data_IF_545159875041
#
_entry.id   IF_545159875041
#
_cell.length_a   1.000
_cell.length_b   1.000
_cell.length_c   1.000
_cell.angle_alpha   90.00
_cell.angle_beta   90.00
_cell.angle_gamma   90.00
#
_symmetry.space_group_name_H-M   'P 1'
#
loop_
_entity.id
_entity.type
_entity.pdbx_description
1 polymer ?
#
# COMPACT_ATOMS: atom_id res chain seq x y z
N UNK A 1 -20.41 38.49 36.47
CA UNK A 1 -20.54 38.44 34.99
C UNK A 1 -20.90 37.00 34.44
N UNK A 2 -19.82 35.99 34.62
CA UNK A 2 -19.64 34.67 34.07
C UNK A 2 -20.84 34.17 34.46
N UNK A 3 -21.49 33.66 35.30
CA UNK A 3 -23.09 32.92 35.58
C UNK A 3 -24.16 33.39 34.76
N UNK A 4 -24.25 34.33 33.96
CA UNK A 4 -25.13 34.96 33.25
C UNK A 4 -24.52 34.38 31.75
N UNK A 5 -23.63 34.49 31.65
CA UNK A 5 -23.21 33.99 30.05
C UNK A 5 -23.25 32.48 30.01
N UNK A 6 -23.21 31.75 30.80
CA UNK A 6 -23.24 30.04 30.64
C UNK A 6 -24.70 29.97 30.75
N UNK A 7 -25.59 30.45 31.57
CA UNK A 7 -27.26 30.40 31.27
C UNK A 7 -27.89 30.71 30.45
N UNK A 8 -27.54 31.84 29.34
CA UNK A 8 -27.56 31.88 27.96
C UNK A 8 -27.62 31.07 27.26
N UNK A 9 -26.25 30.46 27.24
CA UNK A 9 -25.94 29.79 26.17
C UNK A 9 -26.73 28.35 26.35
N UNK A 10 -26.83 28.05 27.87
CA UNK A 10 -27.63 26.85 27.88
C UNK A 10 -29.13 26.83 27.48
N UNK A 11 -29.34 27.68 27.86
CA UNK A 11 -30.84 28.38 27.03
C UNK A 11 -31.07 28.39 25.61
N UNK A 12 -29.87 28.72 25.16
CA UNK A 12 -30.14 28.64 23.44
C UNK A 12 -29.74 27.25 23.09
N UNK A 13 -29.09 26.59 23.47
CA UNK A 13 -29.17 24.99 23.31
C UNK A 13 -30.71 24.25 23.19
N UNK A 14 -31.28 24.77 24.40
CA UNK A 14 -32.53 23.70 24.56
C UNK A 14 -33.51 24.28 23.80
N UNK A 15 -33.15 25.62 23.58
CA UNK A 15 -34.37 26.27 22.36
C UNK A 15 -34.05 25.93 20.74
N UNK A 16 -33.13 25.42 20.72
CA UNK A 16 -32.47 24.72 19.36
C UNK A 16 -32.99 23.34 19.50
N UNK A 17 -33.04 22.35 20.48
CA UNK A 17 -33.37 21.17 20.34
C UNK A 17 -34.98 20.87 20.39
N UNK A 18 -35.51 22.33 21.37
CA UNK A 18 -37.15 21.96 20.86
C UNK A 18 -37.70 22.61 20.01
N UNK A 19 -37.04 23.26 19.40
CA UNK A 19 -37.49 23.81 17.55
C UNK A 19 -37.15 22.88 16.72
N UNK A 20 -36.01 21.91 16.31
CA UNK A 20 -35.54 20.83 15.80
C UNK A 20 -36.27 19.36 16.35
N UNK A 21 -36.93 19.20 17.37
CA UNK A 21 -37.66 18.36 17.63
C UNK A 21 -39.21 18.66 16.75
N UNK A 22 -39.94 19.91 17.00
CA UNK A 22 -41.03 20.17 15.84
C UNK A 22 -41.20 20.13 14.70
N UNK A 23 -39.53 20.17 14.12
CA UNK A 23 -39.33 20.22 12.61
C UNK A 23 -39.62 18.66 12.02
N UNK A 24 -40.32 18.89 10.59
CA UNK A 24 -40.58 17.74 9.47
C UNK A 24 -39.01 16.94 9.61
N UNK A 25 -39.29 15.66 9.15
CA UNK A 25 -37.47 15.17 9.00
C UNK A 25 -36.80 15.76 7.99
N UNK A 26 -36.84 16.63 6.91
CA UNK A 26 -36.54 17.11 5.96
C UNK A 26 -35.49 18.03 6.56
N UNK A 27 -36.39 19.25 7.47
CA UNK A 27 -35.28 20.40 8.13
C UNK A 27 -34.81 19.84 9.36
N UNK A 28 -34.68 18.63 9.35
CA UNK A 28 -33.65 18.05 10.73
C UNK A 28 -32.85 17.80 9.59
N UNK A 29 -32.61 16.91 8.38
CA UNK A 29 -32.12 16.64 7.90
C UNK A 29 -30.95 17.60 7.28
N UNK A 30 -31.44 18.54 6.99
CA UNK A 30 -31.34 19.89 6.28
C UNK A 30 -30.32 20.95 7.79
N UNK A 31 -30.90 20.66 8.69
CA UNK A 31 -29.84 21.10 9.75
C UNK A 31 -28.62 20.68 9.85
N UNK A 32 -28.81 18.85 10.21
CA UNK A 32 -27.54 18.04 10.18
C UNK A 32 -26.46 18.25 8.97
N UNK A 33 -26.99 18.77 7.69
CA UNK A 33 -26.09 18.89 6.71
C UNK A 33 -25.86 20.50 6.72
N UNK A 34 -26.30 21.06 7.04
CA UNK A 34 -25.79 22.23 7.14
C UNK A 34 -24.98 22.47 8.36
N UNK A 35 -24.99 22.10 9.65
CA UNK A 35 -23.91 22.32 10.31
C UNK A 35 -23.22 21.07 10.30
N UNK A 36 -22.33 20.08 9.32
CA UNK A 36 -21.27 19.80 8.61
C UNK A 36 -21.66 18.39 10.13
N UNK A 37 -22.48 17.89 10.61
CA UNK A 37 -22.84 16.60 11.63
C UNK A 37 -22.37 15.47 11.15
N UNK A 38 -21.29 15.22 11.96
CA UNK A 38 -20.73 13.60 12.05
C UNK A 38 -21.62 12.75 12.39
N UNK A 39 -23.47 12.89 12.58
CA UNK A 39 -24.07 11.88 12.33
C UNK A 39 -24.22 11.64 10.93
N UNK A 40 -24.39 12.17 9.86
CA UNK A 40 -24.29 12.12 8.62
C UNK A 40 -22.78 11.66 7.98
N UNK A 41 -21.84 11.77 8.90
CA UNK A 41 -20.78 11.41 8.09
C UNK A 41 -20.48 9.61 8.64
N UNK A 42 -20.01 8.74 7.82
CA UNK A 42 -19.43 7.55 7.75
C UNK A 42 -18.06 7.39 8.33
N UNK A 43 -17.53 7.06 10.03
CA UNK A 43 -16.36 7.36 10.55
C UNK A 43 -15.37 7.19 10.21
N UNK A 44 -15.31 6.20 9.37
CA UNK A 44 -14.03 6.17 7.56
C UNK A 44 -14.14 6.15 6.41
N UNK A 45 -14.38 7.60 6.06
CA UNK A 45 -14.91 8.11 4.70
C UNK A 45 -13.70 7.69 3.35
N UNK A 46 -12.63 7.13 3.88
CA UNK A 46 -11.13 7.53 3.27
C UNK A 46 -11.35 6.23 1.79
N UNK A 47 -11.61 5.33 2.02
CA UNK A 47 -11.85 4.27 0.96
C UNK A 47 -13.27 3.31 1.34
N UNK A 48 -14.49 4.01 1.56
CA UNK A 48 -15.24 3.42 2.14
C UNK A 48 -15.88 2.69 0.32
N UNK A 49 -15.81 3.75 -0.55
CA UNK A 49 -16.69 2.57 -2.00
C UNK A 49 -15.35 2.36 -3.00
N UNK A 50 -14.65 2.19 -2.35
CA UNK A 50 -12.96 1.51 -2.97
C UNK A 50 -12.71 0.01 -2.77
N UNK A 51 -13.12 -0.63 -3.86
CA UNK A 51 -12.66 -2.30 -4.09
C UNK A 51 -11.29 -2.50 -3.96
N UNK A 52 -10.45 -3.45 -3.16
CA UNK A 52 -9.18 -3.67 -3.09
C UNK A 52 -9.07 -4.27 -4.04
N UNK A 53 -7.51 -4.22 -5.15
CA UNK A 53 -7.10 -5.15 -6.10
C UNK A 53 -5.81 -5.52 -6.57
N UNK A 54 -5.29 -6.62 -6.63
CA UNK A 54 -3.93 -7.42 -7.09
C UNK A 54 -3.28 -6.14 -7.57
N UNK A 55 -3.27 -4.94 -8.13
CA UNK A 55 -2.30 -3.83 -8.52
C UNK A 55 -1.54 -3.46 -7.75
N UNK A 56 0.04 -3.39 -8.50
CA UNK A 56 1.19 -2.53 -8.32
C UNK A 56 1.52 -1.31 -8.87
N UNK A 57 1.05 -0.39 -7.78
CA UNK A 57 1.39 1.37 -8.44
C UNK A 57 3.06 1.43 -8.85
N UNK A 58 3.48 0.90 -9.87
CA UNK A 58 5.15 1.34 -10.15
C UNK A 58 5.61 2.60 -10.10
N UNK A 59 6.65 2.90 -9.67
CA UNK A 59 6.88 4.35 -9.43
C UNK A 59 6.28 5.41 -8.72
N UNK A 60 4.93 4.65 -7.88
CA UNK A 60 3.97 5.56 -7.07
C UNK A 60 4.41 6.80 -7.41
N UNK A 61 5.49 7.34 -6.84
CA UNK A 61 5.59 8.84 -6.72
C UNK A 61 5.68 9.52 -7.60
N UNK A 62 5.35 8.94 -9.24
CA UNK A 62 4.79 9.65 -9.95
C UNK A 62 3.62 10.14 -9.98
N UNK A 63 2.65 9.64 -9.43
CA UNK A 63 1.33 10.06 -9.10
C UNK A 63 0.66 11.56 -9.08
N UNK A 64 -0.10 12.23 -9.20
CA UNK A 64 -0.13 13.68 -8.68
C UNK A 64 0.09 13.83 -7.49
N UNK A 65 -0.67 12.71 -6.73
CA UNK A 65 -1.02 12.45 -5.12
C UNK A 65 -0.35 11.17 -4.37
N UNK A 66 0.86 11.50 -4.62
CA UNK A 66 1.68 9.41 -4.82
C UNK A 66 0.66 9.07 -3.21
N UNK A 67 0.38 7.37 -3.21
CA UNK A 67 0.09 6.94 -2.18
C UNK A 67 -1.62 6.80 -2.16
N UNK A 68 -2.38 8.44 -2.48
CA UNK A 68 -3.43 8.51 -1.86
C UNK A 68 -4.26 8.62 -3.43
N UNK A 69 -3.47 8.66 -4.57
CA UNK A 69 -3.85 8.57 -6.41
C UNK A 69 -4.06 6.79 -6.59
N UNK A 70 -3.25 6.18 -5.92
CA UNK A 70 -3.27 4.81 -5.74
C UNK A 70 -4.43 4.24 -5.53
N UNK A 71 -4.27 4.59 -3.72
CA UNK A 71 -5.82 4.24 -3.11
C UNK A 71 -7.19 4.25 -3.72
N UNK A 72 -7.17 5.55 -4.47
CA UNK A 72 -8.20 5.89 -5.49
C UNK A 72 -8.77 5.17 -6.24
N UNK A 73 -7.85 4.56 -6.58
CA UNK A 73 -8.19 3.30 -7.75
C UNK A 73 -8.26 1.86 -7.18
N UNK A 74 -7.79 1.91 -5.74
CA UNK A 74 -8.18 -0.08 -4.89
C UNK A 74 -7.03 -0.68 -5.41
N UNK A 75 -5.92 0.27 -5.47
CA UNK A 75 -4.33 -0.55 -5.61
C UNK A 75 -3.86 -0.94 -4.00
N UNK A 76 -3.39 -1.87 -4.19
CA UNK A 76 -2.64 -2.60 -2.24
C UNK A 76 -1.76 -2.94 -2.57
N UNK A 77 -0.49 -2.62 -3.27
CA UNK A 77 0.84 -2.22 -3.42
C UNK A 77 1.40 -0.93 -4.33
N UNK A 78 1.81 -0.20 -3.56
CA UNK A 78 1.99 1.19 -4.21
C UNK A 78 4.24 1.09 -3.92
N UNK A 79 5.07 1.67 -4.86
CA UNK A 79 6.77 1.84 -5.07
C UNK A 79 7.03 2.70 -4.50
N UNK A 80 8.07 3.07 -3.45
CA UNK A 80 8.73 4.21 -3.31
C UNK A 80 10.45 4.10 -3.19
N UNK A 81 10.51 4.92 -4.49
CA UNK A 81 12.24 4.63 -4.77
C UNK A 81 12.88 5.80 -3.87
N UNK A 82 13.59 5.11 -2.80
CA UNK A 82 14.20 5.86 -1.47
C UNK A 82 16.11 6.47 -2.08
N UNK A 83 16.33 7.55 -1.88
CA UNK A 83 17.68 8.14 -1.77
C UNK A 83 17.84 8.59 -0.25
N UNK A 84 19.23 7.65 0.14
CA UNK A 84 19.71 8.16 0.85
C UNK A 84 20.72 9.13 1.31
N UNK A 85 20.62 10.61 1.37
CA UNK A 85 21.50 11.45 1.22
C UNK A 85 21.35 12.22 2.16
N UNK A 86 22.75 12.98 2.85
CA UNK A 86 22.63 13.83 4.10
C UNK A 86 21.21 13.55 5.20
N UNK A 87 21.45 12.07 5.65
CA UNK A 87 20.42 11.56 7.03
C UNK A 87 19.27 11.41 6.54
N UNK A 88 18.47 11.70 5.04
CA UNK A 88 17.01 12.07 4.78
C UNK A 88 17.01 10.88 3.82
N UNK A 89 15.72 10.71 3.29
CA UNK A 89 15.44 9.69 3.00
C UNK A 89 14.48 10.64 1.81
N UNK A 90 15.05 11.00 0.76
CA UNK A 90 14.14 11.90 -0.06
C UNK A 90 13.43 10.35 -1.34
N UNK A 91 12.66 10.66 -2.25
CA UNK A 91 11.81 9.63 -3.10
C UNK A 91 12.00 10.24 -4.59
N UNK A 92 12.11 9.80 -5.37
CA UNK A 92 12.31 9.88 -7.00
C UNK A 92 13.03 8.75 -7.75
N UNK A 93 13.00 8.70 -8.67
CA UNK A 93 13.49 7.68 -9.66
C UNK A 93 14.65 7.87 -10.12
N UNK A 94 15.35 9.71 -10.28
CA UNK A 94 16.39 9.87 -10.83
C UNK A 94 16.79 10.96 -9.70
N UNK A 95 18.52 10.85 -9.60
CA UNK A 95 18.84 12.18 -8.38
C UNK A 95 18.41 13.04 -8.66
N UNK A 96 18.44 13.97 -9.83
CA UNK A 96 18.16 15.09 -10.61
C UNK A 96 16.55 15.85 -10.23
N UNK A 97 15.17 14.32 -9.96
CA UNK A 97 14.24 14.50 -9.86
C UNK A 97 14.57 14.75 -8.23
N UNK A 98 14.90 14.84 -7.37
CA UNK A 98 14.89 15.01 -6.16
C UNK A 98 14.49 16.33 -5.50
N UNK A 99 13.33 16.37 -4.63
CA UNK A 99 13.41 17.40 -4.13
C UNK A 99 13.45 17.66 -2.47
N UNK A 100 13.71 18.51 -1.57
CA UNK A 100 13.36 18.79 -0.38
C UNK A 100 12.26 18.02 0.04
N UNK A 101 11.12 18.53 -0.43
CA UNK A 101 9.60 18.24 0.21
C UNK A 101 9.04 16.87 0.01
N UNK A 102 9.77 15.94 -0.93
CA UNK A 102 9.34 14.62 -1.22
C UNK A 102 10.44 13.78 -0.67
N UNK A 103 10.12 13.13 0.34
CA UNK A 103 10.87 12.18 1.82
C UNK A 103 9.70 11.25 1.62
N UNK A 104 10.67 10.33 1.91
CA UNK A 104 10.13 8.69 2.32
C UNK A 104 8.84 9.06 3.76
N UNK A 105 8.89 9.73 4.33
CA UNK A 105 7.74 10.10 5.70
C UNK A 105 7.14 10.87 4.90
N UNK A 106 7.28 11.78 3.94
CA UNK A 106 6.37 12.67 3.35
C UNK A 106 5.47 12.82 2.74
N UNK A 107 5.75 11.54 2.32
CA UNK A 107 5.00 10.67 1.04
C UNK A 107 4.24 9.43 0.90
N UNK A 108 4.59 8.66 2.09
CA UNK A 108 4.02 7.75 2.68
C UNK A 108 3.98 7.22 4.00
N UNK A 109 5.39 7.57 5.08
CA UNK A 109 5.13 7.07 6.25
C UNK A 109 3.91 7.56 6.88
N UNK A 110 3.84 9.19 6.92
CA UNK A 110 2.64 10.12 7.93
C UNK A 110 1.47 10.21 7.22
N UNK A 111 1.36 9.91 5.98
CA UNK A 111 -0.47 9.66 5.29
C UNK A 111 -0.03 8.41 5.73
N UNK A 112 -0.01 7.44 5.68
CA UNK A 112 -0.36 5.95 6.10
C UNK A 112 -0.85 5.68 7.87
N UNK A 113 0.31 6.59 8.30
CA UNK A 113 -0.35 6.98 10.12
C UNK A 113 -1.90 7.93 10.27
N UNK A 114 -1.69 8.71 9.39
CA UNK A 114 -2.70 9.40 9.56
C UNK A 114 -3.86 8.96 8.96
N UNK A 115 -4.05 8.24 7.86
CA UNK A 115 -5.11 7.15 7.72
C UNK A 115 -5.08 5.79 8.30
N UNK A 116 -4.52 4.90 8.78
CA UNK A 116 -4.64 4.13 10.07
C UNK A 116 -4.97 4.23 11.33
N UNK A 117 -4.81 5.52 11.81
CA UNK A 117 -5.21 6.47 13.08
C UNK A 117 -7.22 6.29 12.86
N UNK A 118 -7.32 6.59 11.35
CA UNK A 118 -8.91 7.11 11.25
C UNK A 118 -9.68 5.75 11.65
N UNK A 119 -8.61 4.59 10.79
CA UNK A 119 -9.51 3.45 10.30
C UNK A 119 -9.48 2.33 11.73
N UNK A 120 -8.93 2.84 12.83
CA UNK A 120 -8.84 2.46 14.12
C UNK A 120 -8.79 3.20 14.79
N UNK A 121 -10.01 3.71 15.71
CA UNK A 121 -10.47 4.50 16.48
C UNK A 121 -10.55 3.72 17.44
N UNK A 122 -10.10 4.30 18.68
CA UNK A 122 -10.44 3.76 20.25
C UNK A 122 -11.48 3.94 20.44
N UNK A 123 -12.12 3.20 20.76
CA UNK A 123 -14.01 2.86 21.18
C UNK A 123 -14.25 2.42 21.65
N UNK A 124 -15.87 2.35 22.54
CA UNK A 124 -16.27 1.08 22.84
C UNK A 124 -16.18 -0.02 21.75
N UNK A 125 -16.57 0.15 20.38
CA UNK A 125 -16.91 -0.68 19.38
C UNK A 125 -15.35 -1.71 19.14
N UNK A 126 -14.41 -0.86 18.96
CA UNK A 126 -13.27 -1.48 18.82
C UNK A 126 -12.60 -1.86 20.51
N UNK A 127 -13.06 -1.65 21.17
CA UNK A 127 -12.11 -2.67 22.45
C UNK A 127 -12.38 -4.38 21.86
N UNK A 128 -11.04 -4.95 21.90
CA UNK A 128 -10.81 -6.07 22.09
C UNK A 128 -10.78 -6.56 20.64
N UNK A 129 -10.38 -5.66 19.27
CA UNK A 129 -9.49 -5.67 18.27
C UNK A 129 -8.39 -6.24 18.46
N UNK A 130 -7.91 -7.22 18.11
CA UNK A 130 -6.71 -8.30 17.81
C UNK A 130 -5.79 -7.95 17.19
N UNK A 131 -6.51 -6.67 16.03
CA UNK A 131 -5.26 -7.05 14.15
C UNK A 131 -6.02 -5.67 14.36
N UNK A 132 -5.59 -4.39 13.50
CA UNK A 132 -5.63 -3.18 13.13
C UNK A 132 -6.18 -3.73 12.08
N UNK A 133 -6.96 -2.31 11.78
CA UNK A 133 -7.87 -2.84 10.59
C UNK A 133 -6.55 -1.89 9.33
N UNK A 134 -6.60 -2.37 7.83
CA UNK A 134 -5.96 -1.80 6.89
C UNK A 134 -6.71 -0.50 6.23
N UNK A 135 -6.33 -0.10 5.35
CA UNK A 135 -6.48 1.35 4.84
C UNK A 135 -8.21 0.66 3.83
N UNK A 136 -8.60 -0.20 4.29
CA UNK A 136 -9.82 -0.65 3.00
C UNK A 136 -11.18 -0.53 4.02
N UNK A 137 -11.64 0.00 3.96
CA UNK A 137 -13.53 -0.40 4.85
C UNK A 137 -14.03 -1.43 4.03
N UNK A 138 -13.72 -1.76 3.18
CA UNK A 138 -14.26 -3.00 2.10
C UNK A 138 -13.93 -4.37 2.48
N UNK A 139 -12.68 -4.21 3.01
CA UNK A 139 -11.82 -5.06 3.40
C UNK A 139 -10.73 -5.03 3.99
N UNK A 140 -10.98 -5.08 5.64
CA UNK A 140 -9.86 -4.36 6.36
C UNK A 140 -9.02 -5.08 6.93
N UNK A 141 -9.11 -6.63 6.13
CA UNK A 141 -8.05 -7.69 6.48
C UNK A 141 -7.20 -7.87 5.70
N UNK A 142 -7.24 -6.90 4.22
CA UNK A 142 -6.19 -7.05 3.09
C UNK A 142 -5.06 -5.80 3.70
N UNK A 143 -3.33 -6.07 3.61
CA UNK A 143 -2.79 -5.41 4.04
C UNK A 143 -1.99 -4.77 2.47
N UNK A 144 -1.88 -2.99 2.85
CA UNK A 144 -1.30 -2.46 2.00
C UNK A 144 0.33 -3.02 1.87
N UNK A 145 0.34 -3.18 0.79
CA UNK A 145 2.51 -3.95 0.34
C UNK A 145 2.89 -2.19 -0.13
N UNK A 146 3.75 -1.91 1.11
CA UNK A 146 4.46 -1.00 0.42
C UNK A 146 5.88 -1.43 0.36
N UNK A 147 6.70 -1.23 -1.35
CA UNK A 147 7.94 -1.87 -1.53
C UNK A 147 8.38 -0.43 -1.47
N UNK A 148 9.59 -1.10 -0.77
CA UNK A 148 10.62 0.36 -0.45
C UNK A 148 11.95 0.22 -1.92
N UNK A 149 12.20 0.53 -2.73
CA UNK A 149 13.02 0.24 -4.00
C UNK A 149 14.62 1.31 -3.00
N UNK A 150 15.33 0.88 -2.70
CA UNK A 150 16.78 1.20 -2.19
C UNK A 150 17.75 1.65 -3.45
N UNK A 151 17.41 2.99 -4.11
CA UNK A 151 18.70 3.05 -4.97
C UNK A 151 20.40 3.85 -4.73
N UNK A 152 20.57 3.78 -3.10
CA UNK A 152 21.95 4.03 -2.89
C UNK A 152 22.29 2.83 -2.13
N UNK A 153 23.40 3.04 -1.48
CA UNK A 153 24.22 1.86 -0.67
C UNK A 153 22.81 1.25 0.15
N UNK A 154 22.57 -0.11 -0.18
CA UNK A 154 21.23 -0.74 0.87
C UNK A 154 21.95 -1.09 2.16
N UNK A 155 23.10 -1.42 2.46
CA UNK A 155 24.00 -1.53 4.05
C UNK A 155 23.90 -0.18 4.37
N UNK A 156 23.54 1.00 3.95
CA UNK A 156 23.64 2.53 4.54
C UNK A 156 22.25 2.95 5.00
N UNK A 157 21.59 2.35 3.69
CA UNK A 157 19.87 2.75 3.22
C UNK A 157 19.37 2.46 4.37
N UNK A 158 19.44 0.88 4.26
CA UNK A 158 18.57 0.16 5.42
C UNK A 158 18.41 0.89 6.88
N UNK A 159 19.14 0.86 7.73
CA UNK A 159 18.52 1.52 9.28
C UNK A 159 17.75 2.85 8.96
N UNK A 160 18.63 3.61 8.26
CA UNK A 160 17.15 4.70 8.04
C UNK A 160 15.74 4.45 7.72
N UNK A 161 15.87 3.89 6.64
CA UNK A 161 14.48 3.25 6.30
C UNK A 161 13.83 2.95 7.82
N UNK A 162 14.27 1.51 8.29
CA UNK A 162 13.83 0.89 9.53
C UNK A 162 13.23 1.82 10.35
N UNK A 163 14.46 3.44 10.55
CA UNK A 163 13.81 3.80 11.72
C UNK A 163 12.53 4.74 11.44
N UNK A 164 12.76 5.12 9.91
CA UNK A 164 11.88 5.77 9.42
C UNK A 164 10.18 5.03 9.68
N UNK A 165 10.17 3.76 9.44
CA UNK A 165 8.57 3.02 9.70
C UNK A 165 8.61 3.08 11.20
N UNK A 166 9.36 3.44 12.35
CA UNK A 166 9.09 3.79 13.53
C UNK A 166 7.36 3.98 13.80
N UNK A 167 6.82 4.84 13.98
CA UNK A 167 5.63 4.94 14.02
C UNK A 167 4.38 4.45 13.44
N UNK A 168 4.66 3.59 12.02
CA UNK A 168 3.54 2.51 11.62
C UNK A 168 4.26 1.14 12.82
N UNK A 169 5.20 0.87 12.97
CA UNK A 169 5.65 -0.15 14.08
C UNK A 169 5.16 0.03 15.57
N UNK A 170 5.10 1.21 16.34
CA UNK A 170 5.18 1.20 17.60
C UNK A 170 3.76 1.29 17.75
N UNK A 171 2.56 1.51 17.06
CA UNK A 171 1.16 1.32 16.24
C UNK A 171 0.76 0.43 16.46
N UNK A 172 1.58 -1.16 15.67
CA UNK A 172 1.53 -2.30 15.43
C UNK A 172 0.75 -2.46 14.02
N UNK A 173 0.90 -1.44 13.17
CA UNK A 173 0.42 -1.43 11.67
C UNK A 173 1.23 -2.10 10.92
N UNK A 174 2.43 -2.46 11.29
CA UNK A 174 3.45 -3.32 10.59
C UNK A 174 3.24 -5.06 10.39
N UNK A 175 3.31 -5.60 9.58
CA UNK A 175 3.27 -7.14 9.59
C UNK A 175 4.22 -7.65 9.97
N UNK A 176 4.72 -8.66 11.08
CA UNK A 176 5.67 -9.10 11.56
C UNK A 176 5.88 -10.26 11.28
N UNK A 177 7.30 -10.62 11.13
CA UNK A 177 7.28 -12.44 11.65
C UNK A 177 8.60 -12.23 12.89
N UNK A 178 7.90 -13.76 13.42
CA UNK A 178 8.54 -13.81 14.91
C UNK A 178 8.30 -15.16 15.66
N UNK A 179 9.95 -15.48 16.37
CA UNK A 179 9.62 -16.81 16.77
C UNK A 179 8.77 -17.28 15.76
N UNK A 180 8.97 -18.17 14.62
CA UNK A 180 8.16 -18.98 13.83
C UNK A 180 6.98 -18.72 13.02
N UNK A 181 6.76 -17.21 13.70
CA UNK A 181 5.15 -16.87 13.03
C UNK A 181 4.83 -15.60 12.72
N UNK A 182 3.87 -15.79 11.69
CA UNK A 182 3.99 -14.54 10.84
C UNK A 182 2.55 -14.02 11.28
N UNK A 183 2.74 -12.89 11.48
CA UNK A 183 1.48 -12.05 12.48
C UNK A 183 1.19 -11.01 10.99
N UNK A 184 0.10 -11.26 10.24
CA UNK A 184 -0.26 -9.82 9.45
C UNK A 184 -0.70 -8.88 10.13
N UNK A 185 -0.63 -7.42 9.37
CA UNK A 185 -1.45 -6.14 9.91
C UNK A 185 -1.34 -5.56 8.94
N UNK A 186 -1.71 -4.02 8.87
CA UNK A 186 -2.01 -3.14 8.13
C UNK A 186 -1.21 -2.72 6.70
N UNK A 187 -0.19 -3.00 7.04
CA UNK A 187 1.19 -2.73 5.89
C UNK A 187 1.94 -3.75 6.05
N UNK A 188 2.31 -4.16 4.99
CA UNK A 188 3.90 -5.11 4.89
C UNK A 188 4.66 -4.19 4.03
N UNK A 189 6.43 -4.17 4.61
CA UNK A 189 7.05 -3.49 4.06
C UNK A 189 8.03 -4.37 3.29
N UNK A 190 8.19 -3.79 2.51
CA UNK A 190 9.36 -4.98 1.76
C UNK A 190 10.09 -3.84 1.29
N UNK A 191 11.77 -4.44 1.27
CA UNK A 191 12.89 -4.00 0.37
C UNK A 191 12.84 -4.17 -0.72
N UNK A 192 13.12 -3.70 -2.14
CA UNK A 192 13.68 -3.97 -3.29
C UNK A 192 15.17 -2.96 -3.94
N UNK A 193 15.39 -3.03 -4.59
CA UNK A 193 16.65 -2.80 -5.52
C UNK A 193 17.97 -3.03 -4.51
N UNK A 194 18.88 -1.82 -4.29
CA UNK A 194 20.10 -2.72 -3.18
C UNK A 194 19.58 -3.06 -2.13
N UNK A 195 18.45 -3.55 -1.65
CA UNK A 195 18.17 -4.08 -0.38
C UNK A 195 18.92 -5.21 0.36
N UNK A 196 19.97 -5.05 1.44
CA UNK A 196 20.87 -6.04 1.20
C UNK A 196 20.02 -7.15 2.14
N UNK A 197 20.26 -8.65 1.51
CA UNK A 197 19.03 -9.84 1.86
C UNK A 197 19.77 -9.89 3.37
N UNK A 198 21.09 -10.43 3.81
CA UNK A 198 21.49 -10.51 4.56
C UNK A 198 21.19 -9.73 6.16
N UNK A 199 20.84 -8.61 5.80
CA UNK A 199 20.33 -7.70 7.03
C UNK A 199 19.25 -7.89 7.29
N UNK A 200 18.21 -8.24 5.80
CA UNK A 200 16.74 -8.42 6.02
C UNK A 200 16.43 -9.46 6.91
N UNK A 201 17.64 -11.13 6.23
CA UNK A 201 17.09 -12.20 6.92
C UNK A 201 17.58 -12.22 8.94
N UNK A 202 18.61 -10.96 9.29
CA UNK A 202 18.92 -10.91 10.45
C UNK A 202 18.01 -9.66 11.04
N UNK A 203 16.99 -9.68 10.95
CA UNK A 203 15.81 -9.00 11.56
C UNK A 203 15.10 -9.81 12.49
N UNK A 204 15.26 -9.06 13.65
CA UNK A 204 14.45 -10.04 14.82
C UNK A 204 13.86 -9.16 15.78
N UNK A 205 12.65 -9.12 15.99
CA UNK A 205 11.35 -9.49 15.10
C UNK A 205 11.71 -8.84 13.74
N UNK A 206 11.22 -9.33 12.76
CA UNK A 206 11.59 -9.03 11.29
C UNK A 206 10.17 -8.38 10.74
N UNK A 207 10.08 -7.32 10.70
CA UNK A 207 8.41 -5.92 10.28
C UNK A 207 8.89 -5.76 8.52
N UNK A 208 10.30 -6.13 8.07
CA UNK A 208 10.87 -5.74 6.84
C UNK A 208 10.86 -6.91 5.99
N UNK A 209 10.68 -7.16 4.77
CA UNK A 209 10.65 -8.22 4.04
C UNK A 209 11.51 -7.72 2.79
N UNK A 210 11.45 -9.15 1.68
CA UNK A 210 12.47 -8.83 0.87
C UNK A 210 11.56 -9.60 -0.45
N UNK A 211 11.91 -8.63 -1.70
CA UNK A 211 11.79 -8.82 -2.52
C UNK A 211 12.50 -9.73 -3.21
N UNK A 212 12.14 -11.05 -3.67
CA UNK A 212 13.04 -12.41 -3.94
C UNK A 212 13.18 -11.86 -5.76
N UNK A 213 14.23 -12.77 -6.02
CA UNK A 213 14.56 -12.62 -7.39
C UNK A 213 13.73 -14.20 -7.73
N UNK A 214 12.50 -13.52 -8.94
CA UNK A 214 11.44 -14.23 -9.23
C UNK A 214 11.94 -15.77 -9.95
N UNK A 215 13.10 -14.65 -10.98
CA UNK A 215 13.80 -15.85 -12.23
C UNK A 215 15.01 -16.80 -10.95
N UNK A 216 14.90 -16.20 -9.65
CA UNK A 216 16.32 -16.72 -9.15
C UNK A 216 15.49 -17.93 -8.09
N UNK A 217 14.30 -18.37 -7.88
CA UNK A 217 13.61 -18.87 -6.72
C UNK A 217 13.96 -20.21 -6.53
N UNK A 218 14.71 -20.72 -7.43
CA UNK A 218 15.29 -22.03 -7.45
C UNK A 218 16.80 -22.15 -6.68
N UNK A 219 17.51 -20.99 -6.71
CA UNK A 219 18.79 -21.37 -5.45
C UNK A 219 18.49 -21.99 -4.61
N UNK A 220 19.28 -22.78 -3.72
CA UNK A 220 18.95 -23.59 -2.82
C UNK A 220 19.89 -22.68 -1.71
N UNK A 221 20.85 -21.72 -2.39
CA UNK A 221 21.61 -21.33 -1.21
C UNK A 221 20.49 -20.45 0.10
N UNK A 222 19.54 -19.65 -0.80
CA UNK A 222 18.04 -19.08 -0.43
C UNK A 222 17.16 -20.11 0.11
N UNK A 223 16.41 -19.97 1.20
CA UNK A 223 14.96 -20.96 1.62
C UNK A 223 14.07 -19.75 1.53
N UNK A 224 13.87 -19.35 -0.19
CA UNK A 224 13.23 -18.51 -0.54
C UNK A 224 11.40 -18.65 0.02
N UNK A 225 10.92 -18.40 0.75
CA UNK A 225 9.51 -18.72 1.67
C UNK A 225 8.58 -16.78 2.30
N UNK A 226 7.61 -17.24 2.01
CA UNK A 226 6.74 -15.86 2.58
C UNK A 226 7.04 -15.08 3.82
N UNK A 227 7.30 -15.81 4.59
CA UNK A 227 8.50 -15.54 5.51
C UNK A 227 9.28 -14.22 5.85
N UNK A 228 9.92 -14.38 4.36
CA UNK A 228 11.30 -13.41 3.79
C UNK A 228 10.85 -13.06 2.68
N UNK A 229 10.05 -13.56 2.18
CA UNK A 229 9.70 -12.94 0.98
C UNK A 229 8.58 -12.54 0.76
N UNK A 230 7.36 -12.14 0.70
CA UNK A 230 6.51 -12.40 0.29
C UNK A 230 5.89 -11.84 -1.19
N UNK A 231 6.56 -11.51 -1.68
CA UNK A 231 6.57 -11.20 -3.00
C UNK A 231 8.40 -11.41 -3.53
N UNK A 232 7.78 -11.85 -5.01
CA UNK A 232 9.29 -12.01 -5.75
C UNK A 232 9.01 -11.20 -7.47
N UNK A 233 9.85 -10.24 -7.49
CA UNK A 233 9.72 -9.75 -9.02
C UNK A 233 11.20 -10.05 -9.77
N UNK A 234 10.62 -9.78 -11.33
CA UNK A 234 11.86 -9.98 -12.47
C UNK A 234 10.74 -8.84 -13.32
N UNK A 235 12.27 -8.25 -14.40
CA UNK A 235 11.85 -7.85 -15.59
C UNK A 235 11.70 -8.63 -16.75
N UNK A 236 10.31 -8.18 -16.86
CA UNK A 236 9.38 -9.15 -17.64
C UNK A 236 10.23 -9.10 -19.31
N UNK A 237 10.80 -7.96 -19.77
CA UNK A 237 11.73 -7.73 -21.13
C UNK A 237 12.38 -8.56 -20.99
N UNK A 238 13.71 -9.06 -20.01
CA UNK A 238 14.51 -9.94 -19.76
C UNK A 238 13.75 -10.82 -19.79
N UNK A 239 13.34 -11.53 -18.71
CA UNK A 239 12.85 -12.68 -18.22
C UNK A 239 11.83 -13.77 -19.38
N UNK A 240 10.39 -13.18 -20.14
CA UNK A 240 10.26 -13.89 -20.95
C UNK A 240 10.35 -13.01 -22.51
N UNK A 241 10.44 -11.95 -22.51
CA UNK A 241 11.22 -11.23 -24.23
C UNK A 241 9.79 -11.37 -24.80
N UNK A 242 8.66 -11.30 -24.79
CA UNK A 242 7.75 -10.67 -25.82
C UNK A 242 7.17 -9.41 -25.53
N UNK A 243 6.93 -8.61 -26.55
CA UNK A 243 6.63 -7.32 -26.39
C UNK A 243 5.18 -7.01 -26.34
N UNK A 244 4.14 -8.15 -26.53
CA UNK A 244 2.57 -7.92 -26.53
C UNK A 244 2.48 -7.81 -27.83
N UNK A 245 3.15 -7.79 -28.76
CA UNK A 245 2.60 -8.01 -30.17
C UNK A 245 2.29 -9.46 -30.93
N UNK A 246 1.94 -9.72 -31.74
CA UNK A 246 1.60 -11.11 -32.24
C UNK A 246 1.19 -11.90 -31.19
N UNK A 247 1.50 -13.30 -31.48
CA UNK A 247 1.36 -14.29 -30.52
C UNK A 247 2.52 -14.91 -29.84
N UNK A 248 2.46 -14.82 -28.86
CA UNK A 248 3.61 -15.25 -27.43
C UNK A 248 3.97 -16.25 -27.98
N UNK A 249 5.12 -16.90 -28.36
CA UNK A 249 5.67 -18.17 -28.53
C UNK A 249 5.71 -19.29 -27.33
N UNK A 250 5.44 -20.66 -27.31
CA UNK A 250 5.77 -21.48 -26.48
C UNK A 250 6.52 -21.65 -25.81
N UNK A 251 7.67 -21.07 -26.32
CA UNK A 251 8.92 -20.87 -25.31
C UNK A 251 8.85 -19.57 -24.31
N UNK A 252 8.41 -18.85 -24.82
CA UNK A 252 7.88 -17.46 -24.12
C UNK A 252 7.18 -17.73 -23.09
N UNK A 253 5.50 -18.70 -23.88
CA UNK A 253 4.75 -18.88 -22.34
C UNK A 253 5.25 -19.89 -21.04
N UNK A 254 6.61 -20.76 -21.65
CA UNK A 254 6.54 -21.83 -21.11
C UNK A 254 7.35 -21.05 -19.78
N UNK A 255 8.31 -20.43 -20.06
CA UNK A 255 9.24 -19.46 -19.44
C UNK A 255 7.93 -18.83 -18.14
N UNK A 256 7.29 -17.93 -18.63
CA UNK A 256 6.72 -17.51 -17.85
C UNK A 256 5.75 -18.30 -17.36
N UNK A 257 5.33 -19.47 -17.28
CA UNK A 257 4.69 -19.92 -16.30
C UNK A 257 5.28 -21.25 -15.51
N UNK A 258 6.29 -20.88 -15.89
CA UNK A 258 7.50 -21.97 -14.92
C UNK A 258 7.63 -20.49 -13.75
N UNK A 259 7.56 -19.66 -14.18
CA UNK A 259 8.24 -18.31 -12.51
C UNK A 259 7.08 -18.19 -12.07
N UNK A 260 5.83 -18.02 -12.74
CA UNK A 260 4.60 -18.28 -11.58
C UNK A 260 4.22 -19.66 -10.69
N UNK A 261 4.82 -20.54 -11.37
CA UNK A 261 4.03 -21.59 -10.67
C UNK A 261 5.44 -21.80 -9.35
N UNK A 262 6.54 -21.36 -9.88
CA UNK A 262 8.02 -21.76 -9.06
C UNK A 262 7.42 -20.69 -7.65
N UNK A 263 7.18 -19.77 -7.94
CA UNK A 263 6.73 -18.81 -7.30
C UNK A 263 5.24 -19.11 -6.04
N UNK A 264 4.35 -19.94 -6.99
CA UNK A 264 2.87 -19.84 -6.03
C UNK A 264 3.06 -21.44 -5.59
N UNK A 265 4.14 -22.29 -5.55
CA UNK A 265 4.66 -23.39 -5.10
C UNK A 265 5.45 -23.22 -3.48
N UNK A 266 6.02 -22.13 -3.53
CA UNK A 266 6.42 -21.51 -2.77
C UNK A 266 5.62 -20.33 -1.44
N UNK A 267 4.32 -20.17 -2.34
CA UNK A 267 3.47 -19.25 -1.59
C UNK A 267 3.61 -17.50 -1.76
N UNK A 268 4.48 -17.02 -2.53
CA UNK A 268 5.52 -16.02 -2.94
C UNK A 268 4.47 -15.52 -4.01
N UNK A 269 4.08 -14.31 -3.83
CA UNK A 269 3.46 -13.44 -4.63
C UNK A 269 4.25 -13.04 -5.85
N UNK A 270 4.14 -13.42 -7.40
CA UNK A 270 4.86 -12.88 -8.56
C UNK A 270 4.70 -11.77 -8.83
N UNK A 271 5.25 -11.05 -9.22
CA UNK A 271 5.46 -9.47 -9.82
C UNK A 271 6.47 -9.47 -11.33
N UNK A 272 5.82 -8.58 -12.08
CA UNK A 272 6.56 -8.61 -13.52
C UNK A 272 6.54 -7.45 -13.77
N UNK A 273 7.88 -6.46 -13.72
CA UNK A 273 8.03 -4.92 -14.17
C UNK A 273 8.65 -4.85 -15.25
N UNK A 274 8.57 -3.84 -15.78
CA UNK A 274 9.07 -3.47 -17.42
C UNK A 274 8.24 -4.41 -18.55
N UNK A 275 6.87 -4.02 -18.32
CA UNK A 275 6.41 -4.54 -19.41
C UNK A 275 6.04 -3.07 -20.41
N UNK A 276 5.52 -3.15 -21.60
CA UNK A 276 5.55 -2.14 -22.42
C UNK A 276 4.12 -1.30 -22.50
N UNK A 277 4.37 0.15 -22.27
CA UNK A 277 3.46 0.81 -22.00
C UNK A 277 2.66 1.16 -23.41
N UNK A 278 3.26 0.81 -24.24
CA UNK A 278 2.83 1.33 -25.42
C UNK A 278 3.08 0.32 -27.17
N UNK A 279 2.25 0.35 -27.66
CA UNK A 279 1.26 0.83 -27.85
C UNK A 279 0.32 0.10 -26.89
N UNK A 280 -1.19 0.72 -26.49
CA UNK A 280 -1.81 0.33 -25.53
C UNK A 280 -2.30 -1.23 -25.54
N UNK A 281 -2.72 -1.45 -26.72
CA UNK A 281 -2.88 -2.95 -26.77
C UNK A 281 -2.21 -4.27 -26.75
N UNK A 282 -0.91 -3.72 -26.99
CA UNK A 282 0.26 -5.08 -26.39
C UNK A 282 0.20 -5.04 -25.18
N UNK A 283 0.30 -3.77 -24.08
CA UNK A 283 0.12 -3.58 -22.55
C UNK A 283 -1.15 -4.69 -22.47
N UNK A 284 -2.23 -3.98 -22.79
CA UNK A 284 -2.84 -4.86 -22.62
C UNK A 284 -3.53 -6.75 -22.73
N UNK A 285 -2.46 -6.77 -24.28
CA UNK A 285 -2.16 -8.39 -24.39
C UNK A 285 -1.08 -8.96 -22.70
N UNK A 286 -0.30 -8.11 -22.63
CA UNK A 286 0.93 -9.22 -21.75
C UNK A 286 0.22 -8.84 -20.64
N UNK A 287 -1.19 -7.92 -19.75
CA UNK A 287 -1.51 -8.06 -18.63
C UNK A 287 -2.50 -8.99 -18.95
N UNK A 288 -3.27 -9.71 -19.67
CA UNK A 288 -4.52 -10.56 -19.98
C UNK A 288 -3.36 -12.00 -19.96
N UNK A 289 -2.11 -12.09 -20.78
CA UNK A 289 -1.44 -13.24 -20.46
C UNK A 289 -0.73 -13.41 -18.86
N UNK A 290 -0.43 -12.44 -18.20
CA UNK A 290 0.02 -12.76 -16.96
C UNK A 290 -1.21 -12.88 -16.14
N UNK A 291 -2.30 -12.45 -16.19
CA UNK A 291 -3.46 -12.91 -15.42
C UNK A 291 -4.15 -14.17 -15.65
N UNK A 292 -4.35 -14.33 -16.92
CA UNK A 292 -4.54 -15.84 -17.08
C UNK A 292 -3.82 -16.96 -16.93
N UNK A 293 -2.57 -16.64 -16.80
CA UNK A 293 -1.46 -17.46 -16.18
C UNK A 293 -1.57 -17.38 -14.55
N UNK A 294 -1.96 -16.77 -13.87
CA UNK A 294 -2.19 -16.69 -12.10
C UNK A 294 -0.91 -15.84 -11.72
N UNK A 295 -0.44 -15.02 -12.34
CA UNK A 295 0.78 -13.59 -11.79
C UNK A 295 -0.58 -12.89 -10.86
N UNK A 296 0.27 -13.16 -9.44
CA UNK A 296 -0.52 -12.00 -8.89
C UNK A 296 -0.57 -10.49 -8.87
N UNK A 297 0.75 -10.01 -8.60
CA UNK A 297 0.85 -8.50 -9.21
C UNK A 297 0.30 -8.01 -11.00
N UNK A 298 -0.56 -7.19 -10.53
CA UNK A 298 -0.73 -6.62 -12.07
C UNK A 298 -0.18 -5.32 -12.13
N UNK A 299 1.55 -5.12 -12.29
CA UNK A 299 2.69 -4.23 -12.32
C UNK A 299 2.33 -3.17 -13.34
N UNK A 300 1.38 -1.76 -12.82
CA UNK A 300 1.14 -0.43 -13.79
C UNK A 300 1.53 0.65 -13.26
N UNK A 301 1.59 1.23 -14.31
CA UNK A 301 1.94 3.11 -14.53
C UNK A 301 0.76 3.60 -14.94
N UNK A 302 -0.47 3.16 -15.47
CA UNK A 302 -1.79 3.77 -16.14
C UNK A 302 -2.82 2.69 -14.93
N UNK A 303 -2.75 3.44 -13.68
CA UNK A 303 -3.48 3.09 -12.28
C UNK A 303 -5.01 2.65 -13.04
N UNK A 304 -5.42 4.03 -13.88
CA UNK A 304 -6.93 3.82 -14.44
C UNK A 304 -7.09 3.05 -15.25
N UNK A 305 -5.86 2.46 -15.97
CA UNK A 305 -7.03 1.41 -17.16
C UNK A 305 -6.42 0.40 -16.52
N UNK A 306 -5.11 -0.14 -15.23
CA UNK A 306 -4.97 -1.70 -14.69
C UNK A 306 -6.24 -1.44 -13.43
N UNK A 307 -6.88 -0.57 -13.20
CA UNK A 307 -8.19 -0.76 -12.03
C UNK A 307 -9.30 -1.39 -12.81
N UNK A 308 -9.61 -1.03 -14.34
CA UNK A 308 -10.73 -1.20 -14.90
C UNK A 308 -10.56 -2.62 -16.03
N UNK A 309 -8.98 -3.43 -15.82
CA UNK A 309 -8.79 -4.53 -16.85
C UNK A 309 -9.06 -5.11 -15.59
#
# INVERSE_FOLDING_TARGET
MTVFKNAVALLGLTIAELVLAKAGIGARIAALEASNSSTLQYPSQFTQNIMPKPIHSHNDYWRDVPLLTALSFGVTSVEADVWFINNTLFVGHEEAALTPDRTFDSLYVQPLVQILEQMNPKNAFTEGQTRPNGVWDTASDIPLQLLVDMKTNGEATLPPVLDALSPLRERGYLSTFTDGAFTQSAVLAIGTGNTPLAQVQALSPRDFFFDAPLTGLEDTAVNWDPTLSPIASTDFAAAVGWNGLGTISDAQLSNLTKFINDAKARGINSRFWNTPEWPVFARENIWRVLLNNGAFWLNADDLEAASQF
#
